data_IF_517968773964
#
_entry.id   IF_517968773964
#
_cell.length_a   1.000
_cell.length_b   1.000
_cell.length_c   1.000
_cell.angle_alpha   90.00
_cell.angle_beta   90.00
_cell.angle_gamma   90.00
#
_symmetry.space_group_name_H-M   'P 1'
#
loop_
_entity.id
_entity.type
_entity.pdbx_description
1 polymer ?
#
# COMPACT_ATOMS: atom_id res chain seq x y z
N UNK A 1 -9.61 -10.80 3.86
CA UNK A 1 -10.32 -9.52 2.98
C UNK A 1 -9.64 -9.70 1.56
N UNK A 2 -11.17 -9.62 0.67
CA UNK A 2 -10.70 -9.65 -0.57
C UNK A 2 -11.18 -8.39 -1.27
N UNK A 3 -10.55 -7.51 -2.05
CA UNK A 3 -10.80 -6.54 -2.31
C UNK A 3 -11.84 -6.76 -3.43
N UNK A 4 -12.52 -7.91 -4.05
CA UNK A 4 -13.74 -8.02 -4.71
C UNK A 4 -15.10 -7.78 -3.52
N UNK A 5 -14.75 -8.50 -2.46
CA UNK A 5 -16.15 -8.62 -1.91
C UNK A 5 -16.09 -6.95 -1.36
N UNK A 6 -14.64 -6.18 -0.67
CA UNK A 6 -15.43 -4.60 -0.34
C UNK A 6 -15.64 -4.20 -1.53
N UNK A 7 -15.09 -4.45 -3.08
CA UNK A 7 -16.34 -3.14 -3.97
C UNK A 7 -17.89 -3.54 -4.17
N UNK A 8 -18.03 -5.21 -3.68
CA UNK A 8 -19.44 -5.11 -3.32
C UNK A 8 -20.12 -4.89 -2.49
N UNK A 9 -19.31 -4.59 -1.23
CA UNK A 9 -19.98 -3.80 -0.23
C UNK A 9 -19.76 -2.14 -0.32
N UNK A 10 -19.27 -1.60 -1.01
CA UNK A 10 -18.75 -0.51 -0.75
C UNK A 10 -20.22 0.58 -0.75
N UNK A 11 -20.16 1.41 -0.04
CA UNK A 11 -21.26 2.72 0.46
C UNK A 11 -21.13 4.02 -0.91
N UNK A 12 -19.59 3.81 -1.29
CA UNK A 12 -19.27 5.16 -2.20
C UNK A 12 -17.68 4.68 -2.89
N UNK A 13 -17.33 5.64 -3.82
CA UNK A 13 -15.99 5.27 -4.31
C UNK A 13 -14.93 4.31 -3.19
N UNK A 14 -14.20 3.58 -3.68
CA UNK A 14 -13.16 3.03 -2.47
C UNK A 14 -11.78 3.84 -3.31
N UNK A 15 -10.77 3.98 -1.81
CA UNK A 15 -9.75 5.39 -2.26
C UNK A 15 -8.45 3.96 -2.03
N UNK A 16 -7.77 4.19 -2.61
CA UNK A 16 -6.55 3.21 -2.15
C UNK A 16 -4.82 4.10 -2.26
N UNK A 17 -3.80 3.51 -1.52
CA UNK A 17 -2.67 4.09 -2.27
C UNK A 17 -1.94 2.73 -2.76
N UNK A 18 -0.71 3.54 -3.69
CA UNK A 18 0.43 2.57 -4.07
C UNK A 18 1.45 3.02 -3.77
N UNK A 19 2.85 2.46 -2.96
CA UNK A 19 3.75 2.26 -3.04
C UNK A 19 4.87 1.56 -3.24
N UNK A 20 6.18 2.14 -3.43
CA UNK A 20 7.51 1.82 -4.08
C UNK A 20 8.43 1.01 -3.19
N UNK A 21 8.67 -0.11 -2.71
CA UNK A 21 9.42 -0.63 -2.42
C UNK A 21 10.93 0.19 -1.98
N UNK A 22 10.92 0.53 -0.68
CA UNK A 22 12.12 1.33 -0.02
C UNK A 22 13.99 0.69 -0.33
N UNK A 23 14.61 1.20 -0.93
CA UNK A 23 15.97 1.02 -0.99
C UNK A 23 16.91 1.14 0.01
N UNK A 24 16.59 1.31 1.19
CA UNK A 24 17.51 1.59 2.11
C UNK A 24 16.47 1.21 3.73
N UNK A 25 17.15 1.20 4.98
CA UNK A 25 16.82 1.27 6.24
C UNK A 25 15.83 2.51 6.57
N UNK A 26 16.40 3.21 6.23
CA UNK A 26 15.38 4.98 6.83
C UNK A 26 14.60 5.36 5.66
N UNK A 27 14.64 4.60 4.60
CA UNK A 27 13.44 4.79 3.88
C UNK A 27 12.32 4.14 3.95
N UNK A 28 12.86 2.67 4.52
CA UNK A 28 11.56 2.10 5.24
C UNK A 28 10.84 2.22 6.57
N UNK A 29 11.30 3.10 7.41
CA UNK A 29 11.17 3.62 8.19
C UNK A 29 10.05 4.97 8.34
N UNK A 30 10.27 5.66 6.86
CA UNK A 30 9.83 6.76 6.26
C UNK A 30 8.53 6.46 5.40
N UNK A 31 8.21 4.79 5.16
CA UNK A 31 7.33 4.41 4.46
C UNK A 31 6.48 4.11 4.96
N UNK A 32 6.66 3.16 6.52
CA UNK A 32 6.11 3.05 7.86
C UNK A 32 5.29 4.18 8.67
N UNK A 33 5.76 5.38 8.66
CA UNK A 33 5.95 6.21 9.46
C UNK A 33 4.86 7.51 8.39
N UNK A 34 4.84 7.27 7.11
CA UNK A 34 4.07 8.16 6.36
C UNK A 34 2.48 6.32 6.29
N UNK A 35 2.79 5.58 6.16
CA UNK A 35 1.41 4.79 6.05
C UNK A 35 0.76 4.69 7.71
N UNK A 36 1.06 4.95 8.34
CA UNK A 36 0.32 5.24 9.68
C UNK A 36 -0.38 6.34 9.79
N UNK A 37 0.36 7.79 9.10
CA UNK A 37 -0.27 9.02 8.80
C UNK A 37 -1.36 8.95 7.72
N UNK A 38 -1.50 7.90 6.56
CA UNK A 38 -2.26 7.50 5.86
C UNK A 38 -3.09 6.87 6.14
N UNK A 39 -3.05 6.10 7.33
CA UNK A 39 -4.53 5.62 7.83
C UNK A 39 -5.50 6.06 8.11
N UNK A 40 -5.54 7.34 8.76
CA UNK A 40 -6.30 8.03 8.98
C UNK A 40 -7.32 8.46 8.08
N UNK A 41 -6.84 8.48 6.52
CA UNK A 41 -7.88 8.78 5.04
C UNK A 41 -8.60 7.32 5.26
N UNK A 42 -8.63 5.88 6.21
CA UNK A 42 -9.30 4.51 5.45
C UNK A 42 -8.89 4.42 4.56
N UNK A 43 -8.06 4.42 4.30
CA UNK A 43 -8.28 3.66 2.22
C UNK A 43 -8.11 2.11 2.92
N UNK A 44 -8.94 1.75 1.65
CA UNK A 44 -9.74 0.12 1.67
C UNK A 44 -8.37 -0.96 1.61
N UNK A 45 -7.49 -0.66 0.80
CA UNK A 45 -6.20 -1.24 0.33
C UNK A 45 -4.98 -0.07 0.25
N UNK A 46 -3.97 -0.66 0.17
CA UNK A 46 -2.90 -0.32 -0.75
C UNK A 46 -1.88 -1.15 -1.12
N UNK A 47 -1.40 -1.18 -2.39
CA UNK A 47 -0.37 -1.76 -2.79
C UNK A 47 0.91 -1.56 -3.01
N UNK A 48 2.00 -2.40 -2.89
CA UNK A 48 3.49 -2.45 -2.96
C UNK A 48 4.10 -2.68 -4.30
N UNK A 49 4.62 -1.52 -5.47
CA UNK A 49 4.92 -2.34 -6.49
C UNK A 49 5.82 -3.00 -6.59
N UNK A 50 5.43 -4.36 -7.52
CA UNK A 50 6.55 -5.26 -7.25
C UNK A 50 7.99 -4.69 -8.75
N UNK A 51 9.10 -4.33 -8.37
CA UNK A 51 10.03 -3.75 -9.10
C UNK A 51 10.35 -4.75 -10.32
N UNK A 52 10.62 -4.23 -11.54
CA UNK A 52 10.55 -4.48 -12.60
C UNK A 52 11.96 -5.99 -12.85
N UNK A 53 11.12 -6.85 -13.57
CA UNK A 53 11.64 -8.41 -13.74
C UNK A 53 12.21 -9.14 -11.85
N UNK A 54 11.77 -8.52 -10.69
CA UNK A 54 11.49 -8.66 -9.47
C UNK A 54 13.02 -9.03 -9.18
N UNK A 55 13.50 -7.24 -8.79
CA UNK A 55 14.57 -6.75 -8.73
C UNK A 55 14.29 -6.44 -6.98
N UNK A 56 13.15 -6.57 -6.52
CA UNK A 56 12.37 -6.35 -5.09
C UNK A 56 12.05 -7.74 -4.38
N UNK A 57 12.25 -8.82 -5.05
CA UNK A 57 11.76 -10.15 -4.88
C UNK A 57 11.88 -10.69 -3.46
N UNK A 58 13.69 -10.21 -3.02
CA UNK A 58 14.31 -11.25 -1.73
C UNK A 58 14.46 -9.73 -0.82
N UNK A 59 13.99 -9.05 -0.53
CA UNK A 59 14.06 -7.54 0.06
C UNK A 59 13.06 -7.28 1.12
#
# INVERSE_FOLDING_TARGET
MRIRDLLLARRGPLFSFEFFPPRTPEGEEALFRTMEELKAFRPAFVSITYGAMGSTRER
#
